data_IF_859368708382
#
_entry.id   IF_859368708382
#
_cell.length_a   1.000
_cell.length_b   1.000
_cell.length_c   1.000
_cell.angle_alpha   90.00
_cell.angle_beta   90.00
_cell.angle_gamma   90.00
#
_symmetry.space_group_name_H-M   'P 1'
#
loop_
_entity.id
_entity.type
_entity.pdbx_description
1 polymer ?
#
# COMPACT_ATOMS: atom_id res chain seq x y z
N UNK A 1 9.72 16.06 7.74
CA UNK A 1 11.16 17.06 8.79
C UNK A 1 11.72 17.39 7.50
N UNK A 2 11.97 17.17 6.45
CA UNK A 2 13.01 17.75 5.36
C UNK A 2 13.06 18.78 4.81
N UNK A 3 12.07 19.56 4.86
CA UNK A 3 11.98 21.07 4.82
C UNK A 3 12.44 22.13 5.86
N UNK A 4 12.43 21.86 7.00
CA UNK A 4 12.35 22.30 8.59
C UNK A 4 14.42 22.65 8.14
N UNK A 5 14.98 21.58 7.81
CA UNK A 5 16.25 21.38 7.59
C UNK A 5 16.92 22.15 6.75
N UNK A 6 16.20 21.93 5.56
CA UNK A 6 16.70 22.94 4.36
C UNK A 6 16.47 24.23 4.41
N UNK A 7 15.55 24.63 4.92
CA UNK A 7 15.47 25.62 5.60
C UNK A 7 16.64 26.36 6.42
N UNK A 8 16.93 25.92 7.58
CA UNK A 8 18.41 25.87 8.10
C UNK A 8 19.34 25.92 7.68
N UNK A 9 19.64 25.07 6.91
CA UNK A 9 20.66 24.83 6.26
C UNK A 9 21.04 26.25 4.89
N UNK A 10 20.08 27.05 4.64
CA UNK A 10 19.91 28.20 3.74
C UNK A 10 20.07 29.49 4.80
N UNK A 11 19.95 29.31 5.73
CA UNK A 11 20.18 30.36 6.66
C UNK A 11 18.69 31.36 7.68
N UNK A 12 17.65 30.52 6.55
CA UNK A 12 16.13 30.70 7.48
C UNK A 12 15.92 30.48 8.32
N UNK A 13 15.56 31.69 9.19
CA UNK A 13 14.93 31.92 10.62
C UNK A 13 13.57 31.51 10.44
N UNK A 14 12.96 30.52 11.38
CA UNK A 14 11.79 30.12 11.57
C UNK A 14 11.07 30.33 13.13
N UNK A 15 10.04 31.51 12.52
CA UNK A 15 9.19 32.07 14.02
C UNK A 15 7.75 31.06 13.80
N UNK A 16 7.59 30.25 15.38
CA UNK A 16 6.51 29.71 15.51
C UNK A 16 5.48 30.69 16.24
N UNK A 17 4.56 31.09 15.76
CA UNK A 17 4.09 32.69 16.23
C UNK A 17 3.73 32.20 18.50
N UNK A 18 3.81 30.60 19.03
CA UNK A 18 3.37 30.33 19.85
C UNK A 18 4.69 29.99 20.49
N UNK A 19 6.01 29.02 19.72
CA UNK A 19 7.05 28.75 20.29
C UNK A 19 8.27 29.32 20.03
N UNK A 20 8.13 30.46 19.26
CA UNK A 20 9.10 31.59 19.19
C UNK A 20 9.91 31.17 17.99
N UNK A 21 10.95 32.20 17.59
CA UNK A 21 12.18 31.88 16.50
C UNK A 21 12.59 30.65 17.40
N UNK A 22 12.96 29.47 15.85
CA UNK A 22 13.91 28.37 15.70
C UNK A 22 15.04 28.65 15.12
N UNK A 23 16.13 28.76 15.52
CA UNK A 23 17.13 29.65 14.29
C UNK A 23 18.66 28.12 14.23
N UNK A 24 19.57 28.40 13.52
CA UNK A 24 20.71 27.45 13.65
C UNK A 24 21.93 27.45 14.64
N UNK A 25 21.36 27.42 15.97
CA UNK A 25 21.71 27.89 16.70
C UNK A 25 22.08 26.18 17.94
N UNK A 26 22.84 26.39 18.84
CA UNK A 26 22.66 25.10 19.56
C UNK A 26 20.85 24.79 20.48
N UNK A 27 20.74 25.92 20.88
CA UNK A 27 19.07 25.49 21.61
C UNK A 27 18.29 25.40 20.82
N UNK A 28 18.24 26.09 18.82
CA UNK A 28 17.18 26.07 18.21
C UNK A 28 17.16 24.23 17.88
N UNK A 29 18.45 24.38 17.30
CA UNK A 29 18.75 22.69 17.38
C UNK A 29 17.92 21.52 18.01
N UNK A 30 18.49 21.47 19.35
CA UNK A 30 18.18 20.75 20.17
C UNK A 30 16.11 20.88 20.48
N UNK A 31 15.83 21.83 20.16
CA UNK A 31 14.34 22.12 20.17
C UNK A 31 13.73 21.48 18.53
N UNK A 32 14.26 21.94 18.00
CA UNK A 32 14.23 21.02 16.72
C UNK A 32 14.33 19.46 16.39
N UNK A 33 15.55 19.23 17.15
CA UNK A 33 15.57 17.80 17.90
C UNK A 33 14.67 16.84 18.07
N UNK A 34 14.12 17.72 19.67
CA UNK A 34 12.43 17.03 20.17
C UNK A 34 11.64 17.08 19.59
N UNK A 35 11.19 17.93 18.75
CA UNK A 35 9.98 18.20 18.51
C UNK A 35 10.14 17.03 17.18
N UNK A 36 11.60 16.93 16.70
CA UNK A 36 11.57 16.06 15.60
C UNK A 36 11.15 14.47 15.73
N UNK A 37 11.83 14.49 16.92
CA UNK A 37 11.62 13.00 17.94
C UNK A 37 10.20 12.46 18.22
N UNK A 38 9.56 13.58 18.75
CA UNK A 38 7.96 13.90 18.68
C UNK A 38 7.26 13.03 17.42
N UNK A 39 7.37 13.88 16.64
CA UNK A 39 6.67 13.88 15.65
C UNK A 39 7.26 12.54 14.78
N UNK A 40 8.17 12.12 14.73
CA UNK A 40 8.50 10.29 14.76
C UNK A 40 7.73 9.58 15.37
N UNK A 41 7.72 9.73 16.43
CA UNK A 41 6.78 8.89 17.50
C UNK A 41 5.76 8.96 17.66
N UNK A 42 5.22 10.05 17.31
CA UNK A 42 3.43 9.54 17.22
C UNK A 42 3.13 9.15 15.52
N UNK A 43 3.86 9.32 14.82
CA UNK A 43 3.57 8.52 13.25
C UNK A 43 3.72 6.91 13.72
N UNK A 44 4.71 6.13 14.60
CA UNK A 44 5.17 5.24 14.94
C UNK A 44 4.21 4.68 15.00
N UNK A 45 3.12 5.80 16.11
CA UNK A 45 1.77 4.95 17.26
C UNK A 45 0.95 4.87 16.38
N UNK A 46 0.68 5.48 15.58
CA UNK A 46 -0.09 6.19 14.27
C UNK A 46 -0.20 4.78 13.47
N UNK A 47 1.16 3.92 13.05
CA UNK A 47 0.82 2.84 12.29
C UNK A 47 0.94 2.01 12.89
N UNK A 48 1.37 1.61 14.49
CA UNK A 48 1.03 0.91 15.52
C UNK A 48 -0.69 0.42 15.95
N UNK A 49 -1.11 1.27 15.77
CA UNK A 49 -2.54 1.37 16.08
C UNK A 49 -3.14 1.06 14.95
N UNK A 50 -3.03 1.14 13.69
CA UNK A 50 -3.74 1.23 12.64
C UNK A 50 -3.28 -0.45 12.66
N UNK A 51 -1.90 -1.31 12.65
CA UNK A 51 -2.24 -2.70 12.26
C UNK A 51 -2.51 -3.37 12.99
N UNK A 52 -2.63 -2.82 14.93
CA UNK A 52 -3.39 -3.99 15.69
C UNK A 52 -5.16 -3.54 15.24
N UNK A 53 -5.77 -2.66 14.90
CA UNK A 53 -6.80 -2.42 14.08
C UNK A 53 -7.29 -3.68 13.02
N UNK A 54 -6.02 -3.49 12.39
CA UNK A 54 -6.07 -4.07 11.14
C UNK A 54 -6.36 -5.83 11.26
N UNK A 55 -5.34 -5.78 12.47
CA UNK A 55 -5.53 -7.65 12.83
C UNK A 55 -6.21 -7.56 13.51
N UNK A 56 -7.01 -7.45 14.67
CA UNK A 56 -8.44 -7.44 14.78
C UNK A 56 -9.56 -7.52 13.53
N UNK A 57 -9.58 -7.02 12.74
CA UNK A 57 -9.97 -6.80 11.32
C UNK A 57 -10.14 -8.08 10.96
N UNK A 58 -8.51 -8.46 10.29
CA UNK A 58 -8.41 -9.47 9.71
C UNK A 58 -8.82 -11.08 10.44
N UNK A 59 -9.40 -11.22 11.50
CA UNK A 59 -9.92 -12.67 12.35
C UNK A 59 -11.10 -12.34 12.42
N UNK A 60 -11.83 -11.51 11.62
CA UNK A 60 -13.17 -11.49 10.79
C UNK A 60 -13.74 -11.97 9.02
N UNK A 61 -14.27 -13.19 9.67
CA UNK A 61 -14.77 -14.03 7.96
C UNK A 61 -15.04 -13.10 7.03
N UNK A 62 -15.66 -11.99 7.02
CA UNK A 62 -15.98 -11.34 5.94
C UNK A 62 -15.07 -10.24 5.75
N UNK A 63 -13.41 -10.46 6.07
CA UNK A 63 -12.41 -8.93 6.28
C UNK A 63 -11.61 -9.52 4.63
N UNK A 64 -11.12 -9.02 3.82
CA UNK A 64 -10.48 -8.90 2.81
C UNK A 64 -10.10 -7.95 2.56
N UNK A 65 -8.65 -8.02 2.16
CA UNK A 65 -7.53 -7.26 2.10
C UNK A 65 -7.53 -6.83 1.23
N UNK A 66 -7.25 -4.84 0.50
CA UNK A 66 -6.68 -4.46 -0.70
C UNK A 66 -8.12 -4.22 -1.35
N UNK A 67 -8.12 -4.20 -2.90
CA UNK A 67 -8.90 -3.82 -3.45
C UNK A 67 -9.53 -4.90 -3.42
N UNK A 68 -11.54 -4.70 -3.54
CA UNK A 68 -12.48 -5.68 -3.92
C UNK A 68 -12.07 -6.15 -5.56
N UNK A 69 -12.23 -7.88 -5.84
CA UNK A 69 -12.43 -8.02 -7.12
C UNK A 69 -13.46 -7.67 -7.64
N UNK A 70 -12.49 -7.42 -8.77
CA UNK A 70 -13.97 -6.76 -10.03
C UNK A 70 -15.06 -7.93 -10.86
N UNK A 71 -14.23 -8.80 -10.99
CA UNK A 71 -14.79 -10.52 -11.41
C UNK A 71 -15.03 -11.63 -10.83
N UNK A 72 -16.48 -12.06 -10.94
CA UNK A 72 -16.16 -13.17 -9.86
C UNK A 72 -16.00 -14.42 -10.43
N UNK A 73 -15.91 -15.51 -9.59
CA UNK A 73 -14.91 -16.72 -9.88
C UNK A 73 -15.56 -17.18 -11.18
N UNK A 74 -17.25 -17.21 -11.51
CA UNK A 74 -17.71 -17.95 -12.86
C UNK A 74 -17.53 -17.35 -13.36
N UNK A 75 -17.04 -15.71 -13.78
CA UNK A 75 -16.62 -15.08 -15.03
C UNK A 75 -15.10 -15.68 -15.57
N UNK A 76 -14.78 -15.62 -13.94
CA UNK A 76 -13.24 -15.58 -14.44
C UNK A 76 -12.41 -17.90 -14.96
N UNK A 77 -13.58 -18.72 -14.83
CA UNK A 77 -13.47 -19.64 -15.29
C UNK A 77 -14.44 -19.95 -16.50
N UNK A 78 -15.10 -19.17 -16.55
CA UNK A 78 -15.61 -18.94 -18.29
C UNK A 78 -14.59 -18.61 -19.19
N UNK A 79 -13.89 -17.42 -18.84
CA UNK A 79 -12.86 -16.82 -19.59
C UNK A 79 -11.58 -17.96 -19.78
N UNK A 80 -11.25 -18.58 -18.30
CA UNK A 80 -10.33 -19.76 -18.70
C UNK A 80 -11.09 -20.51 -19.54
N UNK A 81 -11.94 -21.02 -19.40
CA UNK A 81 -12.34 -22.16 -20.92
C UNK A 81 -12.51 -21.67 -21.85
N UNK A 82 -12.88 -20.21 -22.13
CA UNK A 82 -12.70 -20.09 -23.55
C UNK A 82 -10.84 -19.87 -24.16
N UNK A 83 -9.88 -19.54 -23.17
CA UNK A 83 -8.91 -19.24 -23.63
C UNK A 83 -7.94 -20.76 -24.25
N UNK A 84 -9.38 -21.79 -23.58
CA UNK A 84 -8.52 -23.33 -24.62
C UNK A 84 -8.40 -23.14 -26.29
N UNK A 85 -9.65 -22.71 -26.48
CA UNK A 85 -10.20 -22.35 -27.95
C UNK A 85 -9.70 -21.05 -28.66
N UNK A 86 -9.78 -20.09 -28.09
CA UNK A 86 -9.82 -18.67 -28.08
C UNK A 86 -8.68 -18.11 -27.93
N UNK A 87 -8.10 -17.29 -29.06
CA UNK A 87 -7.13 -16.13 -28.22
C UNK A 87 -7.29 -14.87 -27.37
N UNK A 88 -6.65 -14.43 -26.30
CA UNK A 88 -6.64 -13.88 -25.75
C UNK A 88 -7.33 -12.68 -25.98
N UNK A 89 -7.10 -11.85 -27.01
CA UNK A 89 -7.74 -10.79 -27.89
C UNK A 89 -9.23 -10.90 -27.90
N UNK A 90 -9.85 -12.39 -28.38
CA UNK A 90 -11.53 -12.43 -28.56
C UNK A 90 -11.55 -12.69 -27.36
N UNK A 91 -11.41 -13.27 -26.19
CA UNK A 91 -11.63 -13.66 -25.11
C UNK A 91 -11.79 -12.28 -24.35
N UNK A 92 -11.03 -11.05 -24.32
CA UNK A 92 -10.69 -9.57 -23.88
C UNK A 92 -12.33 -8.94 -24.52
N UNK A 93 -12.83 -9.16 -25.53
CA UNK A 93 -13.99 -8.95 -26.30
C UNK A 93 -15.07 -9.17 -26.04
N UNK A 94 -15.16 -10.53 -25.75
CA UNK A 94 -16.26 -11.56 -25.54
C UNK A 94 -16.96 -11.67 -24.04
N UNK A 95 -15.84 -11.18 -22.91
CA UNK A 95 -15.73 -10.92 -21.30
C UNK A 95 -15.63 -9.64 -20.63
N UNK A 96 -14.92 -8.78 -21.78
CA UNK A 96 -14.38 -7.38 -21.40
C UNK A 96 -13.14 -7.46 -20.02
N UNK A 97 -12.59 -8.86 -20.44
CA UNK A 97 -11.70 -9.11 -18.97
C UNK A 97 -10.12 -8.35 -19.36
N UNK A 98 -9.22 -7.84 -19.39
CA UNK A 98 -8.06 -7.54 -19.45
C UNK A 98 -7.18 -8.81 -19.45
N UNK A 99 -6.63 -8.54 -21.07
CA UNK A 99 -5.32 -9.69 -21.02
C UNK A 99 -4.58 -9.96 -19.63
N UNK A 100 -4.19 -8.77 -19.33
CA UNK A 100 -3.27 -8.80 -17.83
C UNK A 100 -4.51 -9.41 -17.16
N UNK A 101 -5.50 -9.46 -16.78
CA UNK A 101 -6.03 -9.85 -16.08
C UNK A 101 -6.39 -11.48 -16.19
N UNK A 102 -6.25 -11.77 -17.49
CA UNK A 102 -6.24 -13.08 -17.51
C UNK A 102 -4.83 -14.22 -18.01
N UNK A 103 -4.23 -13.41 -18.20
CA UNK A 103 -3.00 -14.27 -18.06
C UNK A 103 -2.54 -14.25 -16.34
N UNK A 104 -2.79 -13.23 -15.64
CA UNK A 104 -2.41 -13.51 -14.04
C UNK A 104 -3.20 -14.60 -13.64
N UNK A 105 -4.71 -14.81 -14.02
CA UNK A 105 -5.97 -16.25 -13.00
C UNK A 105 -5.07 -17.19 -13.83
N UNK A 106 -4.38 -17.26 -15.29
CA UNK A 106 -3.82 -18.04 -15.77
C UNK A 106 -2.71 -18.93 -14.86
N UNK A 107 -1.52 -18.16 -14.62
CA UNK A 107 -0.79 -18.20 -13.62
C UNK A 107 -0.70 -18.79 -12.70
N UNK A 108 -1.89 -17.97 -11.92
CA UNK A 108 -2.52 -18.22 -10.91
C UNK A 108 -2.82 -20.20 -10.63
N UNK A 109 -3.70 -20.31 -11.74
CA UNK A 109 -4.06 -21.67 -11.90
C UNK A 109 -2.76 -22.79 -12.17
N UNK A 110 -2.08 -22.24 -12.87
CA UNK A 110 -0.89 -23.40 -13.09
C UNK A 110 0.16 -23.32 -11.66
N UNK A 111 0.23 -22.29 -11.11
CA UNK A 111 0.80 -22.35 -9.98
C UNK A 111 -0.12 -23.42 -8.77
N UNK A 112 -1.33 -23.30 -8.67
CA UNK A 112 -2.17 -24.12 -7.52
C UNK A 112 -2.62 -25.56 -8.09
N UNK A 113 -2.42 -25.71 -9.62
CA UNK A 113 -1.62 -26.95 -9.77
C UNK A 113 -0.60 -27.77 -10.27
N UNK A 114 0.87 -27.35 -9.72
CA UNK A 114 1.85 -27.45 -9.89
C UNK A 114 2.31 -27.83 -8.01
N UNK A 115 1.58 -27.26 -7.12
CA UNK A 115 1.96 -27.83 -5.75
C UNK A 115 1.44 -28.93 -5.11
N UNK A 116 0.35 -29.25 -6.25
CA UNK A 116 -0.58 -30.28 -5.91
C UNK A 116 -0.12 -32.34 -6.13
N UNK A 117 0.84 -31.78 -6.44
CA UNK A 117 2.24 -33.35 -7.00
C UNK A 117 2.91 -33.59 -5.99
N UNK A 118 3.39 -32.77 -5.06
CA UNK A 118 4.43 -32.31 -4.15
C UNK A 118 3.98 -33.07 -2.68
N UNK A 119 3.31 -33.37 -2.44
CA UNK A 119 2.64 -33.64 -0.77
C UNK A 119 1.76 -35.34 -1.11
#
# INVERSE_FOLDING_TARGET
MNTIKLLFEKGVRINVLNLGIIENTSTGRLIFTIFSAFADFERDLIVERTQEGKELAKQKPDFREGRPKKFNQQQINLAMNLLKNHSYKEVEKMTGISKSTLTRNKRKIIKTSGNKLSD
#
